data_IF_459435808222
#
_entry.id   IF_459435808222
#
_cell.length_a   1.000
_cell.length_b   1.000
_cell.length_c   1.000
_cell.angle_alpha   90.00
_cell.angle_beta   90.00
_cell.angle_gamma   90.00
#
_symmetry.space_group_name_H-M   'P 1'
#
loop_
_entity.id
_entity.type
_entity.pdbx_description
1 polymer ?
#
# COMPACT_ATOMS: atom_id res chain seq x y z
N UNK A 1 8.80 -4.50 -18.73
CA UNK A 1 9.26 -3.62 -18.21
C UNK A 1 9.49 -4.15 -17.03
N UNK A 2 11.05 -4.02 -15.99
CA UNK A 2 11.27 -4.42 -15.03
C UNK A 2 10.86 -3.27 -13.68
N UNK A 3 10.09 -3.85 -12.83
CA UNK A 3 9.78 -2.48 -11.66
C UNK A 3 9.98 -3.42 -10.39
N UNK A 4 10.65 -2.73 -9.77
CA UNK A 4 11.28 -2.78 -8.45
C UNK A 4 10.32 -3.36 -6.94
N UNK A 5 10.32 -4.75 -6.61
CA UNK A 5 9.32 -4.86 -5.45
C UNK A 5 8.89 -3.76 -4.61
N UNK A 6 9.68 -2.71 -4.14
CA UNK A 6 9.31 -1.89 -3.33
C UNK A 6 7.97 -0.51 -4.19
N UNK A 7 7.66 -1.11 -5.19
CA UNK A 7 6.65 -0.25 -6.14
C UNK A 7 5.40 -1.07 -6.52
N UNK A 8 5.73 -2.20 -6.47
CA UNK A 8 4.32 -3.41 -6.76
C UNK A 8 3.95 -3.86 -5.24
N UNK A 9 5.17 -4.52 -4.73
CA UNK A 9 4.83 -5.23 -3.60
C UNK A 9 3.80 -4.30 -2.55
N UNK A 10 3.94 -3.16 -2.58
CA UNK A 10 2.97 -3.04 -1.08
C UNK A 10 0.98 -2.85 -1.90
N UNK A 11 0.73 -3.01 -3.03
CA UNK A 11 -0.04 -2.99 -3.50
C UNK A 11 -0.58 -4.72 -3.68
N UNK A 12 0.35 -5.64 -4.00
CA UNK A 12 -0.10 -7.01 -3.91
C UNK A 12 -0.23 -7.63 -2.09
N UNK A 13 1.06 -6.67 -0.93
CA UNK A 13 0.19 -7.11 -0.14
C UNK A 13 -1.06 -6.54 0.69
N UNK A 14 -1.60 -5.20 0.20
CA UNK A 14 -2.58 -4.98 0.30
C UNK A 14 -3.90 -5.74 -0.33
N UNK A 15 -4.21 -6.09 -1.39
CA UNK A 15 -4.76 -7.47 -2.34
C UNK A 15 -4.63 -8.07 -1.36
N UNK A 16 -3.34 -8.82 -0.55
CA UNK A 16 -3.95 -10.18 -0.28
C UNK A 16 -4.43 -10.27 1.01
N UNK A 17 -3.71 -9.02 1.80
CA UNK A 17 -4.81 -8.95 3.31
C UNK A 17 -6.17 -8.28 3.01
N UNK A 18 -6.65 -7.52 2.15
CA UNK A 18 -8.12 -7.03 2.03
C UNK A 18 -9.10 -8.19 1.66
N UNK A 19 -8.31 -9.45 0.76
CA UNK A 19 -8.93 -10.52 0.40
C UNK A 19 -9.25 -11.53 1.65
N UNK A 20 -8.60 -11.66 2.44
CA UNK A 20 -8.81 -12.04 3.42
C UNK A 20 -9.64 -11.46 4.34
N UNK A 21 -9.71 -10.16 4.47
CA UNK A 21 -10.37 -9.42 5.44
C UNK A 21 -11.78 -9.75 4.76
N UNK A 22 -11.94 -9.53 3.23
CA UNK A 22 -13.22 -9.76 3.00
C UNK A 22 -13.60 -11.39 2.87
N UNK A 23 -12.89 -12.44 3.12
CA UNK A 23 -13.31 -13.77 3.35
C UNK A 23 -14.67 -13.86 4.22
N UNK A 24 -15.91 -15.18 3.98
CA UNK A 24 -16.26 -15.25 4.92
C UNK A 24 -16.21 -15.47 6.41
N UNK A 25 -16.96 -15.59 7.34
CA UNK A 25 -16.63 -15.85 8.49
C UNK A 25 -17.09 -17.34 8.62
N UNK A 26 -17.88 -17.98 7.85
CA UNK A 26 -17.81 -19.48 7.40
C UNK A 26 -17.83 -19.31 6.25
N UNK A 27 -16.77 -19.84 6.09
CA UNK A 27 -16.29 -20.18 4.37
C UNK A 27 -17.14 -21.46 4.00
N UNK A 28 -17.63 -21.17 2.45
CA UNK A 28 -17.94 -22.81 1.65
C UNK A 28 -16.69 -23.54 1.17
N UNK A 29 -17.26 -24.70 1.16
CA UNK A 29 -16.13 -25.38 -0.26
C UNK A 29 -15.86 -24.27 -1.11
N UNK A 30 -16.48 -23.63 -2.43
CA UNK A 30 -15.86 -23.11 -3.15
C UNK A 30 -15.02 -21.67 -2.29
N UNK A 31 -15.23 -21.26 -1.59
CA UNK A 31 -14.64 -20.30 -1.12
C UNK A 31 -13.20 -20.61 -0.55
N UNK A 32 -13.51 -22.05 0.01
CA UNK A 32 -11.73 -22.28 0.63
C UNK A 32 -11.43 -22.66 -0.73
N UNK A 33 -12.16 -23.19 -2.07
CA UNK A 33 -10.85 -23.43 -3.21
C UNK A 33 -10.58 -22.24 -3.85
N UNK A 34 -11.36 -21.06 -4.40
CA UNK A 34 -10.67 -19.82 -4.74
C UNK A 34 -10.04 -19.02 -3.93
N UNK A 35 -9.99 -19.35 -2.68
CA UNK A 35 -9.01 -18.43 -1.97
C UNK A 35 -7.62 -19.39 -1.99
N UNK A 36 -7.77 -20.59 -1.76
CA UNK A 36 -6.44 -21.45 -2.00
C UNK A 36 -5.99 -21.07 -3.44
N UNK A 37 -6.71 -21.35 -4.56
CA UNK A 37 -6.09 -20.54 -5.68
C UNK A 37 -6.05 -19.50 -6.04
N UNK A 38 -6.57 -18.66 -5.51
CA UNK A 38 -5.92 -16.81 -5.53
C UNK A 38 -4.26 -16.96 -4.92
N UNK A 39 -4.27 -17.83 -3.58
CA UNK A 39 -2.80 -17.46 -2.91
C UNK A 39 -2.00 -18.34 -3.42
N UNK A 40 -2.11 -19.68 -3.81
CA UNK A 40 -0.76 -20.69 -4.21
C UNK A 40 -0.87 -19.76 -5.50
N UNK A 41 -1.02 -19.30 -6.90
CA UNK A 41 -1.06 -18.67 -8.05
C UNK A 41 -0.18 -17.43 -7.93
N UNK A 42 -0.20 -16.75 -6.49
CA UNK A 42 1.05 -16.19 -6.38
C UNK A 42 2.60 -16.46 -6.43
N UNK A 43 2.68 -17.51 -6.41
CA UNK A 43 3.88 -18.17 -6.37
C UNK A 43 4.17 -18.14 -7.93
N UNK A 44 3.58 -18.14 -8.91
CA UNK A 44 3.87 -18.44 -10.19
C UNK A 44 3.00 -16.60 -10.73
N UNK A 45 2.55 -15.93 -10.38
CA UNK A 45 2.46 -14.50 -11.36
C UNK A 45 3.01 -13.50 -10.55
N UNK A 46 3.90 -13.40 -9.14
CA UNK A 46 4.47 -12.70 -8.88
C UNK A 46 5.50 -11.90 -9.84
N UNK A 47 5.64 -10.60 -10.38
CA UNK A 47 6.73 -9.82 -10.91
C UNK A 47 8.15 -9.79 -10.53
N UNK A 48 8.59 -10.93 -9.71
CA UNK A 48 9.76 -10.99 -9.30
C UNK A 48 10.05 -12.13 -9.27
N UNK A 49 11.34 -13.01 -10.33
CA UNK A 49 11.67 -14.53 -9.83
C UNK A 49 12.12 -15.20 -8.75
N UNK A 50 13.13 -14.00 -7.98
CA UNK A 50 13.53 -14.46 -6.68
C UNK A 50 12.53 -14.38 -5.65
N UNK A 51 11.21 -13.31 -5.83
CA UNK A 51 10.28 -13.63 -4.95
C UNK A 51 9.30 -14.81 -4.86
N UNK A 52 9.11 -15.18 -6.33
CA UNK A 52 7.91 -16.17 -6.03
C UNK A 52 8.95 -17.10 -5.60
N UNK A 53 10.18 -17.59 -5.78
CA UNK A 53 10.78 -18.64 -5.25
C UNK A 53 10.93 -18.45 -3.62
N UNK A 54 11.19 -17.38 -3.12
CA UNK A 54 10.76 -17.22 -2.31
C UNK A 54 9.57 -17.76 -1.15
N UNK A 55 8.28 -16.83 -1.79
CA UNK A 55 6.92 -17.34 -1.85
C UNK A 55 6.81 -18.61 -1.57
N UNK A 56 7.14 -19.98 -2.76
CA UNK A 56 7.17 -20.90 -2.62
C UNK A 56 7.68 -21.37 -1.57
N UNK A 57 8.64 -21.67 -0.87
CA UNK A 57 9.11 -21.79 0.16
C UNK A 57 8.68 -22.08 1.10
N UNK A 58 8.41 -20.33 1.56
CA UNK A 58 7.52 -19.80 2.51
C UNK A 58 5.93 -20.96 2.86
N UNK A 59 5.05 -20.68 1.84
CA UNK A 59 3.86 -20.88 1.59
C UNK A 59 4.01 -23.34 1.88
N UNK A 60 5.25 -23.20 1.63
CA UNK A 60 5.18 -24.54 1.46
C UNK A 60 5.94 -25.28 3.12
N UNK A 61 6.04 -24.26 3.67
CA UNK A 61 6.31 -24.18 5.32
C UNK A 61 5.37 -24.07 5.95
N UNK A 62 4.10 -23.12 5.42
CA UNK A 62 3.38 -22.82 5.76
C UNK A 62 2.39 -22.91 5.17
N UNK A 63 1.63 -24.34 4.46
CA UNK A 63 0.25 -24.59 3.59
C UNK A 63 -0.84 -23.73 4.21
N UNK A 64 -1.46 -23.20 3.69
CA UNK A 64 -3.07 -22.90 3.33
C UNK A 64 -3.71 -23.51 3.92
N UNK A 65 -4.12 -24.85 3.67
CA UNK A 65 -5.07 -25.94 3.78
C UNK A 65 -5.64 -25.57 5.16
N UNK A 66 -4.80 -25.52 6.26
CA UNK A 66 -5.15 -25.50 7.98
C UNK A 66 -5.76 -23.77 8.00
N UNK A 67 -6.19 -22.93 7.30
CA UNK A 67 -5.68 -21.67 7.74
C UNK A 67 -7.61 -21.07 6.62
N UNK A 68 -8.31 -21.71 5.89
CA UNK A 68 -9.50 -21.88 5.07
C UNK A 68 -10.31 -21.95 5.71
N UNK A 69 -10.79 -22.51 7.10
CA UNK A 69 -12.12 -22.89 8.12
C UNK A 69 -12.64 -21.24 8.68
N UNK A 70 -12.07 -20.28 8.49
CA UNK A 70 -12.44 -18.92 8.66
C UNK A 70 -11.58 -17.64 8.42
N UNK A 71 -12.53 -16.53 8.07
CA UNK A 71 -11.75 -15.19 7.75
C UNK A 71 -10.74 -14.94 8.89
N UNK A 72 -10.92 -15.76 10.29
CA UNK A 72 -9.64 -15.14 11.07
C UNK A 72 -8.08 -15.89 11.08
N UNK A 73 -8.53 -17.34 10.44
CA UNK A 73 -7.60 -17.87 10.17
C UNK A 73 -6.49 -17.43 8.92
N UNK A 74 -7.68 -17.32 7.99
CA UNK A 74 -7.16 -16.85 6.88
C UNK A 74 -6.05 -15.34 6.83
N UNK A 75 -6.27 -14.62 6.96
CA UNK A 75 -5.87 -13.09 7.79
C UNK A 75 -4.61 -13.21 8.79
N UNK A 76 -4.44 -14.31 9.86
CA UNK A 76 -3.28 -15.13 10.50
C UNK A 76 -2.61 -15.13 9.39
N UNK A 77 -2.78 -16.07 8.73
CA UNK A 77 -2.10 -16.99 7.91
C UNK A 77 -1.41 -15.91 6.83
N UNK A 78 -2.14 -14.93 6.16
CA UNK A 78 -1.78 -13.87 5.30
C UNK A 78 -0.47 -13.25 6.08
N UNK A 79 -0.69 -12.69 7.29
CA UNK A 79 0.19 -12.33 8.21
C UNK A 79 1.31 -12.76 8.31
N UNK A 80 1.51 -13.79 8.82
CA UNK A 80 2.31 -14.95 9.25
C UNK A 80 3.09 -15.06 7.71
N UNK A 81 2.65 -15.27 6.71
CA UNK A 81 3.55 -15.20 5.09
C UNK A 81 4.22 -13.92 5.09
N UNK A 82 3.51 -12.47 5.58
CA UNK A 82 4.16 -11.45 5.18
C UNK A 82 5.24 -11.02 6.30
N UNK A 83 5.16 -11.51 7.66
CA UNK A 83 6.01 -11.79 8.53
C UNK A 83 7.53 -12.31 7.93
N UNK A 84 7.10 -13.42 7.47
CA UNK A 84 8.23 -14.07 7.15
C UNK A 84 9.34 -13.54 6.03
N UNK A 85 8.64 -12.47 5.26
CA UNK A 85 8.88 -11.99 4.16
C UNK A 85 9.94 -10.84 5.05
N UNK A 86 9.19 -10.16 6.01
CA UNK A 86 9.74 -9.11 7.19
C UNK A 86 11.25 -9.17 7.50
N UNK A 87 11.06 -10.78 8.26
CA UNK A 87 12.22 -11.05 8.56
C UNK A 87 13.28 -11.39 8.03
N UNK A 88 13.27 -11.80 7.03
CA UNK A 88 14.27 -11.77 5.88
C UNK A 88 14.71 -10.56 5.25
N UNK A 89 14.16 -9.57 5.55
CA UNK A 89 14.38 -8.46 4.95
C UNK A 89 15.05 -7.36 6.32
N UNK A 90 15.14 -8.02 7.51
CA UNK A 90 15.07 -7.07 8.44
C UNK A 90 14.23 -6.04 8.76
N UNK A 91 12.98 -5.96 8.68
CA UNK A 91 11.92 -5.73 8.82
C UNK A 91 10.75 -5.86 10.04
N UNK A 92 10.44 -4.90 10.70
CA UNK A 92 9.42 -5.36 11.99
C UNK A 92 8.48 -5.58 11.42
N UNK A 93 8.13 -6.91 12.47
CA UNK A 93 7.02 -8.08 12.75
C UNK A 93 5.23 -6.86 12.67
N UNK A 94 4.49 -7.43 12.43
CA UNK A 94 3.40 -7.24 12.45
C UNK A 94 2.23 -8.38 13.02
N UNK A 95 1.81 -7.51 14.43
CA UNK A 95 0.66 -8.50 14.97
C UNK A 95 -0.84 -8.43 14.33
N UNK A 96 -1.71 -9.21 14.58
CA UNK A 96 -3.02 -9.69 13.81
C UNK A 96 -3.55 -7.95 14.26
N UNK A 97 -3.43 -7.47 15.69
CA UNK A 97 -4.24 -6.12 15.85
C UNK A 97 -3.81 -4.80 15.48
N UNK A 98 -2.78 -4.93 15.47
CA UNK A 98 -2.11 -4.04 14.15
C UNK A 98 -2.50 -3.80 12.97
N UNK A 99 -2.30 -4.63 12.05
CA UNK A 99 -3.10 -4.86 10.97
C UNK A 99 -4.44 -4.48 11.04
N UNK A 100 -5.09 -5.18 11.99
CA UNK A 100 -7.03 -4.82 12.07
C UNK A 100 -7.38 -3.67 12.06
N UNK A 101 -6.09 -3.15 13.31
CA UNK A 101 -6.13 -1.19 13.34
C UNK A 101 -5.92 -0.70 12.16
N UNK A 102 -4.70 -1.12 11.54
CA UNK A 102 -4.98 -0.35 9.86
C UNK A 102 -5.53 -0.36 9.21
N UNK A 103 -6.01 -1.66 8.91
CA UNK A 103 -7.43 -1.76 8.13
C UNK A 103 -8.72 -0.82 8.30
N UNK A 104 -9.48 -1.14 10.11
CA UNK A 104 -10.20 -0.22 10.19
C UNK A 104 -10.12 1.33 10.26
N UNK A 105 -8.93 1.62 10.27
CA UNK A 105 -8.25 3.17 10.26
C UNK A 105 -8.74 3.41 8.74
N UNK A 106 -7.71 2.69 7.89
CA UNK A 106 -8.00 2.71 6.01
C UNK A 106 -9.63 3.00 5.78
N UNK A 107 -10.48 1.55 5.99
CA UNK A 107 -11.92 1.98 5.42
C UNK A 107 -12.61 3.01 6.04
N UNK A 108 -12.10 3.35 7.31
CA UNK A 108 -13.19 4.63 7.99
C UNK A 108 -12.68 6.12 7.10
N UNK A 109 -11.31 6.49 6.20
CA UNK A 109 -11.06 7.33 5.10
C UNK A 109 -12.36 7.26 3.92
N UNK A 110 -13.19 6.45 3.76
CA UNK A 110 -14.01 6.41 2.53
C UNK A 110 -13.35 6.89 1.09
N UNK A 111 -12.25 7.24 0.90
CA UNK A 111 -11.65 7.62 -0.13
C UNK A 111 -10.51 6.30 -0.58
N UNK A 112 -10.56 5.96 -1.54
CA UNK A 112 -9.35 5.39 -2.40
C UNK A 112 -7.96 5.77 -1.95
N UNK A 113 -7.22 5.11 -1.28
CA UNK A 113 -5.50 5.00 -1.32
C UNK A 113 -4.74 5.42 -2.64
N UNK A 114 -5.87 5.30 -3.83
CA UNK A 114 -4.63 4.91 -4.78
C UNK A 114 -5.34 6.59 -5.92
N UNK A 115 -4.49 7.14 -5.94
CA UNK A 115 -4.34 8.22 -6.64
C UNK A 115 -5.62 8.64 -7.60
N UNK A 116 -6.35 9.92 -7.24
CA UNK A 116 -7.65 10.06 -8.45
C UNK A 116 -7.59 10.99 -9.45
N UNK A 117 -8.18 11.14 -10.64
CA UNK A 117 -7.69 12.17 -11.26
C UNK A 117 -8.29 14.14 -10.17
N UNK A 118 -8.75 13.32 -9.60
CA UNK A 118 -9.75 14.91 -8.52
C UNK A 118 -8.02 15.20 -7.80
N UNK A 119 -7.75 14.18 -7.36
CA UNK A 119 -5.80 14.40 -6.76
C UNK A 119 -5.38 14.76 -7.68
N UNK A 120 -4.93 14.38 -8.86
CA UNK A 120 -4.16 15.39 -9.99
C UNK A 120 -4.44 16.88 -10.19
N UNK A 121 -6.22 17.26 -10.35
CA UNK A 121 -6.59 18.20 -10.06
C UNK A 121 -6.00 19.31 -8.89
N UNK A 122 -6.38 18.54 -7.99
CA UNK A 122 -5.51 19.21 -6.60
C UNK A 122 -4.18 19.29 -6.14
N UNK A 123 -3.49 18.63 -6.58
CA UNK A 123 -1.65 18.87 -6.79
C UNK A 123 -1.40 20.12 -7.52
N UNK A 124 -1.96 19.91 -8.75
CA UNK A 124 -2.28 21.18 -10.15
C UNK A 124 -2.28 22.10 -9.73
N UNK A 125 -3.37 22.45 -9.19
CA UNK A 125 -3.75 23.23 -8.04
C UNK A 125 -3.55 24.24 -7.35
N UNK A 126 -2.49 23.22 -6.24
CA UNK A 126 -2.11 23.59 -5.11
C UNK A 126 -0.21 24.20 -5.43
N UNK A 127 0.16 23.37 -6.77
CA UNK A 127 0.98 24.04 -7.22
C UNK A 127 1.20 25.48 -8.05
N UNK A 128 0.23 25.64 -8.95
CA UNK A 128 0.23 26.45 -9.06
C UNK A 128 0.00 27.68 -8.40
N UNK A 129 -1.12 27.50 -7.30
CA UNK A 129 -0.94 28.50 -6.22
C UNK A 129 -0.21 29.16 -5.64
N UNK A 130 0.76 27.95 -4.99
CA UNK A 130 2.23 28.20 -4.72
C UNK A 130 3.43 28.72 -5.54
N UNK A 131 3.39 28.52 -6.62
CA UNK A 131 3.89 29.58 -7.32
C UNK A 131 3.71 30.83 -7.64
N UNK A 132 2.26 31.08 -7.99
CA UNK A 132 1.98 31.59 -7.84
C UNK A 132 2.07 33.06 -6.74
N UNK A 133 2.03 32.48 -5.29
CA UNK A 133 2.30 33.61 -4.53
C UNK A 133 3.95 33.44 -3.87
N UNK A 134 4.69 32.60 -4.56
CA UNK A 134 6.07 33.24 -4.69
C UNK A 134 6.80 33.82 -5.58
N UNK A 135 5.58 34.31 -6.47
CA UNK A 135 6.28 34.76 -7.70
C UNK A 135 6.02 36.44 -7.18
N UNK A 136 4.49 36.76 -6.51
CA UNK A 136 3.79 37.47 -6.01
C UNK A 136 4.92 38.60 -4.80
N UNK A 137 5.55 37.70 -4.00
CA UNK A 137 6.11 38.18 -3.17
C UNK A 137 7.50 38.38 -3.45
N UNK A 138 8.00 37.46 -4.46
CA UNK A 138 9.22 38.55 -4.97
C UNK A 138 9.55 39.55 -5.51
N UNK A 139 8.36 40.03 -6.33
CA UNK A 139 8.20 41.07 -6.97
C UNK A 139 7.86 42.32 -6.14
N UNK A 140 6.66 42.00 -4.82
CA UNK A 140 6.76 42.83 -4.11
C UNK A 140 7.73 43.27 -2.83
N UNK A 141 8.59 42.47 -3.08
CA UNK A 141 10.46 42.65 -1.89
C UNK A 141 11.25 43.47 -3.18
N UNK A 142 11.35 43.17 -4.93
CA UNK A 142 12.13 44.02 -5.15
C UNK A 142 11.34 45.23 -5.15
N UNK A 143 10.02 45.26 -5.77
CA UNK A 143 9.36 46.83 -5.73
C UNK A 143 9.54 47.35 -4.72
N UNK A 144 9.49 47.04 -3.29
CA UNK A 144 9.75 47.64 -2.01
C UNK A 144 11.06 48.14 -2.03
N UNK A 145 12.16 47.30 -2.80
CA UNK A 145 13.72 47.16 -2.27
C UNK A 145 14.01 48.70 -3.87
N UNK A 146 13.28 48.80 -4.39
CA UNK A 146 13.21 49.59 -5.46
C UNK A 146 12.88 51.29 -5.21
N UNK A 147 11.52 51.01 -5.12
CA UNK A 147 10.79 52.15 -3.86
C UNK A 147 11.75 53.20 -3.20
N UNK A 148 12.20 52.26 -2.63
CA UNK A 148 13.32 52.77 -1.27
C UNK A 148 14.63 53.10 -1.87
N UNK A 149 14.96 52.56 -2.64
CA UNK A 149 16.31 53.13 -3.45
C UNK A 149 15.97 54.40 -4.06
N UNK A 150 14.92 54.46 -4.88
CA UNK A 150 14.25 55.93 -5.90
C UNK A 150 14.35 56.98 -5.03
N UNK A 151 13.80 56.95 -3.32
CA UNK A 151 13.64 57.49 -2.43
C UNK A 151 14.90 58.32 -1.57
N UNK A 152 16.30 57.64 -1.87
CA UNK A 152 17.64 57.95 -0.93
C UNK A 152 18.51 58.43 -2.49
N UNK A 153 18.12 59.31 -3.43
CA UNK A 153 18.83 59.81 -4.39
C UNK A 153 17.39 60.78 -4.42
#
# INVERSE_FOLDING_TARGET
MHFPPSVWGPFFWHTIHIVALGYPKTPTYTDKKCAKEFYESLAYLLPCAVCREHYREHITKKPINTFLDSRTDLIKWTIQIHNAVNQKLGKLEWSLEEVLSYYEKLGARNRSPVWTKDDMNEVEYRSFIKGFLASAAILSAMGGVYYVMSRIH
#
